data_IF_844141566543
#
_entry.id   IF_844141566543
#
_cell.length_a   1.000
_cell.length_b   1.000
_cell.length_c   1.000
_cell.angle_alpha   90.00
_cell.angle_beta   90.00
_cell.angle_gamma   90.00
#
_symmetry.space_group_name_H-M   'P 1'
#
loop_
_entity.id
_entity.type
_entity.pdbx_description
1 polymer ?
#
# COMPACT_ATOMS: atom_id res chain seq x y z
N UNK A 1 10.78 18.89 3.86
CA UNK A 1 11.59 18.22 2.57
C UNK A 1 11.77 17.25 2.30
N UNK A 2 12.59 15.77 2.85
CA UNK A 2 12.29 14.70 2.25
C UNK A 2 10.76 14.31 2.34
N UNK A 3 9.95 14.69 2.91
CA UNK A 3 8.71 13.52 2.88
C UNK A 3 7.63 14.24 1.57
N UNK A 4 8.16 15.46 1.24
CA UNK A 4 7.26 16.26 0.07
C UNK A 4 8.59 15.51 -1.32
N UNK A 5 9.62 15.58 -1.27
CA UNK A 5 9.92 14.95 -2.27
C UNK A 5 9.67 13.22 -1.61
N UNK A 6 9.45 12.71 -1.25
CA UNK A 6 8.50 11.00 -1.28
C UNK A 6 7.17 10.76 -1.44
N UNK A 7 6.60 12.24 -1.39
CA UNK A 7 5.10 12.47 -1.44
C UNK A 7 5.10 12.47 -3.59
N UNK A 8 5.96 13.20 -3.73
CA UNK A 8 6.17 13.22 -4.97
C UNK A 8 6.84 12.15 -5.68
N UNK A 9 7.59 11.15 -4.96
CA UNK A 9 8.23 10.45 -5.82
C UNK A 9 7.09 8.84 -5.99
N UNK A 10 6.40 8.89 -4.92
CA UNK A 10 5.41 8.35 -5.13
C UNK A 10 4.29 8.43 -5.83
N UNK A 11 3.60 9.72 -6.19
CA UNK A 11 2.58 10.00 -6.83
C UNK A 11 3.23 9.70 -8.51
N UNK A 12 4.80 9.54 -8.82
CA UNK A 12 5.09 9.84 -10.39
C UNK A 12 6.08 8.43 -10.31
N UNK A 13 6.42 7.16 -9.64
CA UNK A 13 7.04 6.71 -9.61
C UNK A 13 6.65 5.42 -10.45
N UNK A 14 5.20 5.23 -11.08
CA UNK A 14 4.77 4.57 -12.13
C UNK A 14 5.81 5.03 -13.64
N UNK A 15 5.86 6.24 -13.90
CA UNK A 15 6.27 7.17 -14.78
C UNK A 15 7.82 6.76 -14.78
N UNK A 16 8.57 7.10 -13.42
CA UNK A 16 9.98 6.96 -13.63
C UNK A 16 10.18 5.43 -13.78
N UNK A 17 9.32 4.69 -13.13
CA UNK A 17 10.35 3.15 -13.13
C UNK A 17 10.11 3.04 -15.24
N UNK A 18 8.99 2.95 -15.89
CA UNK A 18 9.00 3.14 -16.89
C UNK A 18 10.21 3.92 -17.85
N UNK A 19 10.44 5.27 -17.23
CA UNK A 19 11.38 5.72 -18.01
C UNK A 19 13.18 5.42 -17.72
N UNK A 20 12.85 4.74 -16.79
CA UNK A 20 14.34 4.24 -16.53
C UNK A 20 15.19 3.29 -17.56
N UNK A 21 13.87 2.32 -18.07
CA UNK A 21 14.75 1.28 -19.08
C UNK A 21 14.58 2.11 -20.46
N UNK A 22 13.49 3.17 -20.58
CA UNK A 22 13.95 3.96 -21.80
C UNK A 22 14.91 4.38 -21.86
N UNK A 23 15.50 5.41 -20.72
CA UNK A 23 16.78 5.84 -20.83
C UNK A 23 18.05 4.91 -20.70
N UNK A 24 17.62 3.63 -20.35
CA UNK A 24 19.03 3.19 -20.63
C UNK A 24 19.04 2.54 -21.98
N UNK A 25 18.00 2.53 -22.97
CA UNK A 25 18.08 2.64 -24.33
C UNK A 25 18.91 3.38 -25.05
N UNK A 26 18.91 4.49 -24.31
CA UNK A 26 19.17 5.90 -25.16
C UNK A 26 20.95 6.11 -24.38
N UNK A 27 21.53 5.25 -23.14
CA UNK A 27 22.68 5.17 -22.76
C UNK A 27 23.48 4.65 -23.59
N UNK A 28 22.83 3.38 -24.02
CA UNK A 28 23.34 2.02 -24.82
C UNK A 28 23.53 2.65 -26.30
N UNK A 29 22.66 3.48 -26.96
CA UNK A 29 22.93 4.23 -28.04
C UNK A 29 23.94 4.82 -28.14
N UNK A 30 23.92 5.92 -27.13
CA UNK A 30 25.29 6.88 -27.35
C UNK A 30 26.91 5.84 -26.65
N UNK A 31 26.56 4.26 -25.97
CA UNK A 31 27.63 3.70 -26.86
C UNK A 31 27.91 3.16 -27.58
N UNK A 32 27.08 2.78 -28.86
CA UNK A 32 26.66 2.53 -29.88
C UNK A 32 27.66 3.26 -30.95
N UNK A 33 27.20 4.08 -30.26
CA UNK A 33 27.66 6.41 -31.47
C UNK A 33 28.96 6.38 -30.67
N UNK A 34 29.27 6.22 -30.04
CA UNK A 34 31.04 6.33 -29.13
C UNK A 34 31.77 5.06 -30.34
N UNK A 35 31.45 3.92 -30.00
CA UNK A 35 32.52 2.63 -30.16
C UNK A 35 32.37 2.71 -31.74
N UNK A 36 30.92 2.68 -32.50
CA UNK A 36 31.56 2.29 -34.03
C UNK A 36 30.90 3.73 -34.94
N UNK A 37 30.93 4.84 -34.57
CA UNK A 37 31.27 6.47 -35.37
C UNK A 37 32.48 7.18 -34.55
N UNK A 38 32.42 7.16 -33.42
CA UNK A 38 32.82 8.25 -32.89
C UNK A 38 34.33 7.78 -32.65
N UNK A 39 34.66 6.94 -32.65
CA UNK A 39 36.09 5.95 -32.05
C UNK A 39 36.04 4.19 -32.82
N UNK A 40 35.98 4.11 -33.91
CA UNK A 40 35.72 3.11 -34.80
C UNK A 40 36.81 2.65 -34.42
N UNK A 41 38.26 2.59 -34.31
CA UNK A 41 39.22 1.89 -33.25
C UNK A 41 38.72 0.90 -31.99
N UNK A 42 38.35 1.41 -31.53
CA UNK A 42 37.75 0.45 -30.30
C UNK A 42 37.07 -0.63 -30.92
N UNK A 43 36.88 -0.97 -31.89
CA UNK A 43 36.22 -2.31 -32.35
C UNK A 43 37.28 -3.20 -32.78
N UNK A 44 38.52 -2.58 -32.67
CA UNK A 44 39.50 -3.91 -32.93
C UNK A 44 39.93 -4.17 -31.70
N UNK A 45 39.57 -3.93 -30.43
CA UNK A 45 40.36 -4.37 -29.20
C UNK A 45 38.52 -5.71 -28.69
N UNK A 46 37.72 -5.27 -29.53
CA UNK A 46 35.95 -6.32 -29.45
C UNK A 46 36.25 -7.58 -30.03
N UNK A 47 36.38 -8.62 -29.77
CA UNK A 47 36.39 -10.31 -30.52
C UNK A 47 35.42 -9.97 -31.55
N UNK A 48 36.10 -10.16 -32.74
CA UNK A 48 35.41 -10.38 -33.94
C UNK A 48 34.04 -10.63 -33.58
N UNK A 49 33.81 -12.17 -32.82
CA UNK A 49 32.56 -12.76 -33.04
C UNK A 49 31.40 -11.42 -32.49
N UNK A 50 31.38 -10.24 -31.62
CA UNK A 50 30.55 -9.62 -31.42
C UNK A 50 30.61 -8.56 -32.40
N UNK A 51 31.15 -8.47 -33.35
CA UNK A 51 30.82 -7.52 -34.33
C UNK A 51 30.21 -8.08 -35.90
N UNK A 52 28.96 -7.10 -36.37
CA UNK A 52 28.56 -7.84 -37.49
C UNK A 52 28.72 -6.72 -38.78
N UNK A 53 28.75 -6.97 -39.62
CA UNK A 53 28.87 -6.18 -41.01
C UNK A 53 27.44 -5.16 -41.18
N UNK A 54 28.03 -3.73 -41.34
CA UNK A 54 26.63 -3.24 -41.74
C UNK A 54 25.59 -3.67 -42.20
N UNK A 55 25.36 -4.54 -42.96
CA UNK A 55 24.11 -5.06 -43.82
C UNK A 55 23.35 -5.97 -43.08
N UNK A 56 23.96 -6.92 -42.37
CA UNK A 56 23.85 -7.90 -40.99
C UNK A 56 22.92 -7.29 -40.07
N UNK A 57 24.20 -6.01 -39.63
CA UNK A 57 23.24 -5.22 -37.98
C UNK A 57 22.28 -4.22 -38.81
N UNK A 58 22.04 -3.80 -40.08
CA UNK A 58 20.74 -3.21 -40.64
C UNK A 58 19.41 -3.99 -40.99
N UNK A 59 19.67 -5.17 -41.14
CA UNK A 59 19.19 -6.23 -41.37
C UNK A 59 18.32 -6.89 -40.21
N UNK A 60 19.03 -7.06 -39.31
CA UNK A 60 18.72 -7.25 -37.78
C UNK A 60 18.01 -6.06 -37.01
N UNK A 61 18.75 -4.84 -37.14
CA UNK A 61 17.61 -3.77 -36.34
C UNK A 61 16.09 -3.61 -36.67
N UNK A 62 16.26 -3.60 -38.01
CA UNK A 62 15.39 -3.29 -38.88
C UNK A 62 14.46 -4.45 -38.73
N UNK A 63 14.16 -5.37 -38.25
CA UNK A 63 13.66 -6.64 -38.25
C UNK A 63 12.87 -6.16 -36.41
N UNK A 64 14.11 -6.17 -35.63
CA UNK A 64 13.91 -6.18 -34.10
C UNK A 64 13.04 -4.89 -34.29
N UNK A 65 13.10 -3.60 -34.80
CA UNK A 65 12.28 -2.62 -34.17
C UNK A 65 10.68 -2.66 -34.86
N UNK A 66 10.54 -3.59 -36.29
CA UNK A 66 9.46 -4.24 -36.24
C UNK A 66 8.40 -5.04 -34.95
N UNK A 67 9.67 -5.83 -34.51
CA UNK A 67 8.93 -6.65 -33.58
C UNK A 67 8.75 -6.05 -32.32
N UNK A 68 9.88 -5.29 -31.90
CA UNK A 68 9.42 -4.46 -31.10
C UNK A 68 8.37 -3.37 -30.56
N UNK A 69 7.66 -2.99 -31.79
CA UNK A 69 6.83 -2.29 -31.63
C UNK A 69 5.28 -3.09 -31.70
N UNK A 70 5.47 -4.61 -32.36
CA UNK A 70 4.39 -5.53 -32.43
C UNK A 70 4.06 -5.88 -30.72
N UNK A 71 5.18 -6.66 -30.15
CA UNK A 71 5.30 -6.96 -28.87
C UNK A 71 4.93 -5.69 -28.16
N UNK A 72 4.97 -4.35 -28.03
CA UNK A 72 4.60 -3.26 -27.50
C UNK A 72 2.74 -2.84 -27.07
N UNK A 73 2.44 -3.20 -28.51
CA UNK A 73 1.24 -3.25 -28.95
C UNK A 73 0.41 -3.95 -28.15
N UNK A 74 0.91 -5.45 -28.54
CA UNK A 74 0.24 -6.46 -28.03
C UNK A 74 0.30 -6.89 -25.76
N UNK A 75 1.63 -6.18 -25.66
CA UNK A 75 1.58 -6.03 -24.46
C UNK A 75 0.85 -4.76 -23.57
N UNK A 76 0.29 -3.96 -24.44
CA UNK A 76 -0.66 -2.93 -24.18
C UNK A 76 -1.65 -3.57 -23.80
N UNK A 77 -2.47 -4.26 -24.69
CA UNK A 77 -3.80 -4.71 -25.52
C UNK A 77 -3.51 -5.95 -24.04
N UNK A 78 -2.57 -6.84 -23.91
CA UNK A 78 -2.97 -7.60 -22.93
C UNK A 78 -2.91 -7.33 -21.10
N UNK A 79 -2.08 -5.81 -20.91
CA UNK A 79 -2.58 -4.92 -19.24
C UNK A 79 -3.92 -4.62 -19.75
N UNK A 80 -4.48 -4.07 -20.53
CA UNK A 80 -5.66 -3.80 -20.61
C UNK A 80 -6.75 -4.58 -20.06
N UNK A 81 -6.66 -5.60 -21.19
CA UNK A 81 -7.28 -7.04 -21.09
C UNK A 81 -7.02 -7.44 -19.27
N UNK A 82 -6.60 -7.47 -18.55
CA UNK A 82 -6.14 -7.65 -17.48
C UNK A 82 -6.91 -6.72 -16.50
N UNK A 83 -6.53 -5.33 -16.73
CA UNK A 83 -7.58 -4.63 -16.43
C UNK A 83 -8.72 -4.49 -16.41
N UNK A 84 -9.34 -4.97 -17.46
CA UNK A 84 -10.98 -5.08 -17.60
C UNK A 84 -11.17 -5.91 -16.70
N UNK A 85 -10.51 -7.03 -16.56
CA UNK A 85 -10.95 -8.26 -15.75
C UNK A 85 -10.83 -8.23 -14.56
N UNK A 86 -9.89 -7.45 -13.79
CA UNK A 86 -9.70 -6.79 -12.33
C UNK A 86 -11.06 -5.82 -12.26
N UNK A 87 -11.29 -5.00 -13.04
CA UNK A 87 -12.40 -4.17 -12.88
C UNK A 87 -13.73 -4.58 -12.70
N UNK A 88 -13.76 -5.53 -13.13
CA UNK A 88 -14.62 -6.63 -13.53
C UNK A 88 -15.31 -7.53 -12.02
N UNK A 89 -13.78 -8.03 -11.60
CA UNK A 89 -13.95 -8.57 -10.01
C UNK A 89 -13.47 -7.94 -8.61
N UNK A 90 -13.24 -7.05 -8.68
CA UNK A 90 -12.28 -6.30 -7.73
C UNK A 90 -12.84 -5.02 -7.59
N UNK A 91 -13.15 -4.28 -6.57
CA UNK A 91 -12.95 -2.59 -6.40
C UNK A 91 -11.81 -2.08 -6.71
N UNK A 92 -12.05 -0.90 -7.39
CA UNK A 92 -11.10 0.50 -7.67
C UNK A 92 -9.84 0.14 -7.48
N UNK A 93 -9.87 0.30 -6.20
CA UNK A 93 -8.77 0.49 -5.10
C UNK A 93 -7.74 -1.01 -5.31
N UNK A 94 -8.34 -1.95 -5.44
CA UNK A 94 -7.77 -3.65 -5.83
C UNK A 94 -6.75 -3.11 -7.01
N UNK A 95 -7.89 -2.79 -8.18
CA UNK A 95 -7.42 -2.34 -9.50
C UNK A 95 -6.33 -1.68 -9.61
N UNK A 96 -5.91 -0.96 -8.67
CA UNK A 96 -5.05 0.59 -8.70
C UNK A 96 -3.84 -0.25 -8.01
N UNK A 97 -3.63 -1.04 -7.64
CA UNK A 97 -2.78 -2.16 -6.76
C UNK A 97 -1.59 -2.65 -7.79
N UNK A 98 -2.83 -3.13 -8.55
CA UNK A 98 -2.22 -3.81 -9.68
C UNK A 98 -1.33 -2.71 -10.38
N UNK A 99 -2.07 -2.02 -11.28
CA UNK A 99 -1.59 -0.84 -11.64
C UNK A 99 -0.24 -0.71 -11.14
N UNK A 100 0.29 -0.30 -10.14
CA UNK A 100 0.92 0.30 -9.12
C UNK A 100 2.19 -0.43 -9.17
N UNK A 101 1.87 -1.82 -9.41
CA UNK A 101 2.94 -2.83 -9.62
C UNK A 101 4.40 -2.77 -10.32
N UNK A 102 5.26 -2.04 -10.06
CA UNK A 102 6.49 -1.72 -11.28
C UNK A 102 6.84 -2.65 -11.95
N UNK A 103 6.32 -3.91 -11.92
CA UNK A 103 7.24 -4.56 -13.10
C UNK A 103 5.88 -4.52 -14.33
N UNK A 104 4.21 -4.27 -14.47
CA UNK A 104 3.56 -4.09 -15.24
C UNK A 104 4.49 -3.13 -15.77
N UNK A 105 4.06 -1.67 -15.69
CA UNK A 105 4.78 -0.54 -16.48
C UNK A 105 5.86 -0.25 -17.09
N UNK A 106 7.35 -1.10 -16.08
CA UNK A 106 8.43 -1.40 -16.61
C UNK A 106 8.71 -2.20 -17.97
N UNK A 107 7.64 -3.12 -18.57
CA UNK A 107 7.60 -4.12 -19.27
C UNK A 107 7.58 -3.04 -20.66
N UNK A 108 6.87 -2.29 -20.64
CA UNK A 108 6.44 -1.05 -21.39
C UNK A 108 7.78 -0.34 -21.93
N UNK A 109 8.35 0.01 -20.77
CA UNK A 109 9.61 1.21 -20.94
C UNK A 109 10.33 -0.15 -21.78
N UNK A 110 10.94 -1.27 -21.19
CA UNK A 110 12.03 -2.24 -22.30
C UNK A 110 11.52 -2.21 -23.37
N UNK A 111 10.31 -2.07 -24.04
CA UNK A 111 9.88 -2.81 -25.69
C UNK A 111 9.96 -0.94 -26.36
N UNK A 112 9.34 0.03 -25.73
CA UNK A 112 9.68 1.28 -26.56
C UNK A 112 11.24 1.35 -25.77
N UNK A 113 11.80 1.43 -25.23
CA UNK A 113 13.41 1.55 -24.97
C UNK A 113 13.93 0.69 -26.23
N UNK A 114 13.79 -0.51 -26.35
CA UNK A 114 13.85 -1.18 -27.43
C UNK A 114 13.92 -0.96 -28.53
N UNK A 115 12.37 -0.37 -28.51
CA UNK A 115 12.03 0.21 -30.03
C UNK A 115 12.78 1.60 -31.01
N UNK A 116 13.07 2.57 -29.56
CA UNK A 116 14.22 3.46 -29.93
C UNK A 116 15.47 3.19 -30.32
N UNK A 117 16.06 2.51 -29.25
CA UNK A 117 17.74 1.53 -29.65
C UNK A 117 17.23 1.37 -31.13
N UNK A 118 16.55 0.09 -31.82
CA UNK A 118 17.00 -0.21 -32.93
C UNK A 118 16.82 0.80 -34.00
N UNK A 119 15.41 1.80 -33.58
CA UNK A 119 15.39 3.28 -34.85
C UNK A 119 16.57 4.01 -35.08
N UNK A 120 16.95 4.62 -33.82
CA UNK A 120 17.71 5.13 -33.93
C UNK A 120 19.34 4.69 -34.09
N UNK A 121 19.79 3.98 -33.80
CA UNK A 121 20.94 2.87 -34.00
C UNK A 121 20.92 2.85 -35.75
N UNK A 122 19.55 2.59 -36.50
CA UNK A 122 19.29 2.26 -37.91
C UNK A 122 19.98 3.81 -38.58
N UNK A 123 19.33 5.22 -37.64
CA UNK A 123 19.93 6.22 -38.19
C UNK A 123 21.16 6.56 -38.22
N UNK A 124 21.96 6.23 -37.22
CA UNK A 124 22.98 6.45 -37.19
C UNK A 124 23.92 5.53 -37.70
N UNK A 125 24.01 4.62 -38.29
CA UNK A 125 25.11 3.49 -38.81
C UNK A 125 24.56 3.80 -40.02
N UNK A 126 23.40 4.50 -40.83
CA UNK A 126 23.13 5.09 -42.33
C UNK A 126 24.77 5.28 -43.06
N UNK A 127 25.61 6.17 -42.57
CA UNK A 127 26.49 6.87 -43.02
C UNK A 127 27.98 6.62 -43.03
N UNK A 128 27.91 5.06 -42.18
CA UNK A 128 29.15 3.90 -42.24
C UNK A 128 29.45 3.16 -43.33
N UNK A 129 30.86 2.92 -43.13
CA UNK A 129 31.88 2.35 -44.78
C UNK A 129 30.92 1.36 -44.61
N UNK A 130 30.43 0.21 -45.74
CA UNK A 130 29.75 -0.86 -46.14
C UNK A 130 30.86 -2.40 -45.26
N UNK A 131 32.23 -1.64 -45.65
CA UNK A 131 33.26 -3.47 -44.96
C UNK A 131 33.33 -2.88 -43.23
N UNK A 132 32.68 -1.97 -42.99
CA UNK A 132 33.13 -1.54 -41.31
C UNK A 132 32.01 -2.54 -40.29
N UNK A 133 33.00 -3.38 -39.75
CA UNK A 133 32.10 -4.08 -38.58
C UNK A 133 31.60 -3.33 -37.43
N UNK A 134 30.53 -3.44 -36.93
CA UNK A 134 28.97 -2.97 -36.21
C UNK A 134 29.16 -3.67 -34.50
N UNK A 135 29.03 -3.10 -33.70
CA UNK A 135 28.44 -3.70 -32.40
C UNK A 135 27.15 -3.27 -32.45
N UNK A 136 26.78 -2.17 -32.86
CA UNK A 136 25.06 -2.32 -32.81
C UNK A 136 24.05 -3.19 -32.90
N UNK A 137 24.28 -3.94 -34.03
CA UNK A 137 23.38 -5.16 -34.31
C UNK A 137 23.74 -6.33 -33.15
N UNK A 138 25.07 -6.85 -32.70
CA UNK A 138 25.11 -7.43 -31.61
C UNK A 138 24.13 -6.80 -30.25
N UNK A 139 24.64 -5.40 -30.11
CA UNK A 139 23.70 -4.88 -28.84
C UNK A 139 22.31 -5.09 -29.01
N UNK A 140 21.26 -4.69 -30.29
CA UNK A 140 20.51 -5.34 -30.65
C UNK A 140 19.77 -6.40 -30.23
N UNK A 141 20.86 -7.21 -30.80
CA UNK A 141 19.98 -8.77 -30.51
C UNK A 141 20.35 -9.50 -28.95
N UNK A 142 21.42 -8.79 -28.29
CA UNK A 142 21.19 -8.83 -26.94
C UNK A 142 20.39 -8.34 -26.06
N UNK A 143 19.93 -7.22 -26.49
CA UNK A 143 18.84 -6.38 -25.88
C UNK A 143 17.62 -7.14 -26.39
N UNK A 144 17.30 -7.73 -27.39
CA UNK A 144 15.65 -8.40 -27.49
C UNK A 144 15.86 -9.50 -27.12
N UNK A 145 16.88 -10.11 -26.66
CA UNK A 145 17.08 -11.91 -25.76
C UNK A 145 16.53 -11.47 -24.47
N UNK A 146 17.29 -10.36 -23.87
CA UNK A 146 17.03 -9.70 -22.23
C UNK A 146 15.52 -9.45 -22.36
N UNK A 147 14.57 -8.13 -23.41
CA UNK A 147 13.60 -8.31 -23.34
C UNK A 147 12.87 -9.51 -23.22
N UNK A 148 12.77 -10.52 -23.94
CA UNK A 148 12.12 -11.48 -24.46
C UNK A 148 12.02 -12.39 -22.70
N UNK A 149 13.23 -12.39 -22.33
CA UNK A 149 13.39 -12.85 -20.97
C UNK A 149 12.69 -12.14 -19.89
N UNK A 150 12.47 -11.07 -19.42
CA UNK A 150 11.44 -9.98 -19.07
C UNK A 150 10.34 -10.24 -19.67
N UNK A 151 10.14 -10.16 -20.88
CA UNK A 151 8.41 -10.62 -21.10
C UNK A 151 7.90 -12.22 -20.39
N UNK A 152 8.44 -12.85 -20.70
CA UNK A 152 8.40 -14.22 -19.96
C UNK A 152 8.03 -14.69 -18.35
N UNK A 153 8.55 -13.79 -18.15
CA UNK A 153 8.88 -13.12 -16.01
C UNK A 153 7.41 -12.22 -16.02
N UNK A 154 7.15 -11.38 -16.88
CA UNK A 154 6.14 -10.83 -17.12
C UNK A 154 4.32 -11.57 -17.04
N UNK A 155 4.96 -12.33 -17.78
CA UNK A 155 3.35 -13.37 -18.68
C UNK A 155 3.01 -14.49 -17.25
N UNK A 156 4.68 -14.34 -16.62
CA UNK A 156 4.34 -15.67 -15.54
C UNK A 156 3.33 -14.70 -14.12
N UNK A 157 3.89 -13.64 -14.28
CA UNK A 157 3.56 -12.59 -13.02
C UNK A 157 1.60 -12.09 -13.02
N UNK A 158 1.67 -11.89 -14.70
CA UNK A 158 0.14 -11.73 -15.02
C UNK A 158 -0.32 -13.10 -14.75
N UNK A 159 -0.29 -14.58 -15.37
CA UNK A 159 -1.13 -15.83 -14.49
C UNK A 159 -0.98 -15.74 -13.38
N UNK A 160 -0.40 -15.22 -12.41
CA UNK A 160 -0.41 -16.08 -10.97
C UNK A 160 -1.22 -14.43 -10.59
N UNK A 161 -1.06 -13.48 -10.81
CA UNK A 161 -1.91 -12.09 -10.33
C UNK A 161 -3.39 -12.28 -11.05
N UNK A 162 -3.66 -13.24 -11.90
CA UNK A 162 -5.11 -13.15 -12.29
C UNK A 162 -5.79 -14.23 -11.59
N UNK A 163 -5.09 -15.16 -10.15
CA UNK A 163 -5.94 -15.90 -9.33
C UNK A 163 -6.22 -14.92 -8.06
N UNK A 164 -7.59 -15.16 -8.28
CA UNK A 164 -8.03 -14.42 -6.97
C UNK A 164 -7.55 -14.28 -5.29
N UNK A 165 -7.30 -15.87 -5.31
CA UNK A 165 -6.75 -16.55 -4.21
C UNK A 165 -5.80 -15.77 -3.87
N UNK A 166 -4.21 -15.44 -4.96
CA UNK A 166 -3.03 -14.63 -4.90
C UNK A 166 -3.28 -12.94 -4.95
N UNK A 167 -4.32 -12.56 -5.47
CA UNK A 167 -4.60 -11.10 -4.95
C UNK A 167 -5.00 -11.37 -3.10
N UNK A 168 -5.75 -11.64 -2.52
CA UNK A 168 -6.17 -11.44 -1.58
C UNK A 168 -4.67 -11.98 -0.43
N UNK A 169 -3.95 -12.85 -1.28
CA UNK A 169 -2.78 -13.28 -0.32
C UNK A 169 -1.73 -12.44 -0.55
N UNK A 170 -1.82 -11.77 -1.49
CA UNK A 170 -0.98 -10.66 -1.51
C UNK A 170 -1.07 -9.53 -0.71
N UNK A 171 -2.23 -9.01 -0.28
CA UNK A 171 -3.25 -7.88 0.26
C UNK A 171 -3.00 -8.30 1.71
N UNK A 172 -3.63 -9.48 1.99
CA UNK A 172 -2.87 -9.75 3.36
C UNK A 172 -1.56 -9.83 3.68
N UNK A 173 -0.61 -10.15 3.17
CA UNK A 173 1.01 -10.20 3.37
C UNK A 173 1.54 -9.11 3.22
N UNK A 174 0.84 -8.11 2.64
CA UNK A 174 1.33 -6.45 2.96
C UNK A 174 0.44 -5.79 4.39
N UNK A 175 -0.88 -6.41 4.32
CA UNK A 175 -1.32 -6.13 5.75
C UNK A 175 -0.75 -6.28 6.98
N UNK A 176 -0.43 -7.95 6.78
CA UNK A 176 0.37 -8.75 8.06
C UNK A 176 1.89 -7.73 8.72
N UNK A 177 2.48 -6.94 7.30
CA UNK A 177 3.78 -6.65 7.56
C UNK A 177 3.19 -5.58 7.89
N UNK A 178 2.65 -4.36 8.03
CA UNK A 178 2.42 -3.30 8.01
C UNK A 178 1.56 -3.26 9.87
N UNK A 179 0.49 -4.23 10.08
CA UNK A 179 0.36 -4.63 11.37
C UNK A 179 1.75 -4.88 12.34
N UNK A 180 2.97 -5.85 11.75
CA UNK A 180 3.76 -6.19 12.63
C UNK A 180 4.26 -4.98 13.34
N UNK A 181 4.87 -3.47 12.11
CA UNK A 181 5.42 -2.63 12.03
C UNK A 181 4.55 -1.52 12.97
N UNK A 182 3.49 -1.53 12.74
CA UNK A 182 2.66 -0.93 13.99
C UNK A 182 2.44 -1.48 15.33
N UNK A 183 2.38 -2.65 15.31
CA UNK A 183 2.62 -3.89 17.06
C UNK A 183 3.68 -3.22 17.32
N UNK A 184 5.23 -3.39 16.96
CA UNK A 184 6.06 -2.78 17.26
C UNK A 184 6.01 -1.62 17.92
N UNK A 185 5.58 -0.68 16.71
CA UNK A 185 5.96 0.59 17.62
C UNK A 185 4.96 1.09 18.83
N UNK A 186 3.87 0.39 18.99
CA UNK A 186 2.99 0.48 19.89
C UNK A 186 3.52 -0.09 21.26
N UNK A 187 4.37 -1.35 20.84
CA UNK A 187 5.06 -1.81 22.42
C UNK A 187 6.35 -0.57 22.56
N UNK A 188 6.82 -0.55 22.16
CA UNK A 188 8.20 0.56 22.33
C UNK A 188 7.18 1.83 23.10
N UNK A 189 5.87 2.11 22.76
CA UNK A 189 5.49 3.55 23.03
C UNK A 189 4.72 3.26 24.27
N UNK A 190 4.80 2.21 24.98
CA UNK A 190 3.60 1.74 26.15
C UNK A 190 3.83 2.61 27.09
N UNK A 191 5.62 2.58 27.40
CA UNK A 191 5.94 3.41 28.66
C UNK A 191 5.53 5.00 29.00
N UNK A 192 4.87 5.76 27.64
CA UNK A 192 4.36 6.92 28.04
C UNK A 192 2.90 7.18 28.68
N UNK A 193 2.72 5.98 28.82
CA UNK A 193 0.80 5.99 29.11
C UNK A 193 0.43 6.71 30.58
N UNK A 194 1.60 7.00 31.20
CA UNK A 194 1.37 6.99 33.31
C UNK A 194 1.02 8.76 33.13
N UNK A 195 0.34 9.44 32.02
CA UNK A 195 0.50 11.12 32.10
C UNK A 195 -0.92 11.42 31.92
N UNK A 196 -1.41 11.97 32.62
CA UNK A 196 -3.01 12.46 32.67
C UNK A 196 -3.03 13.33 31.75
N UNK A 197 -3.35 13.18 30.45
CA UNK A 197 -3.42 14.53 29.49
C UNK A 197 -4.51 15.56 30.02
N UNK A 198 -3.84 16.96 30.32
CA UNK A 198 -4.69 17.89 30.62
C UNK A 198 -5.28 18.26 29.15
N UNK A 199 -6.45 19.44 29.47
CA UNK A 199 -7.03 20.18 28.81
C UNK A 199 -5.78 20.65 27.60
N UNK A 200 -6.06 20.23 25.90
CA UNK A 200 -4.96 20.86 25.14
C UNK A 200 -5.84 22.27 24.48
N UNK A 201 -4.77 22.90 23.60
CA UNK A 201 -5.03 23.85 22.68
C UNK A 201 -5.34 23.34 21.57
N UNK A 202 -6.35 23.00 20.61
CA UNK A 202 -6.89 22.47 19.52
C UNK A 202 -6.00 23.40 18.15
N UNK A 203 -5.59 22.38 17.12
CA UNK A 203 -4.95 22.77 15.79
C UNK A 203 -5.73 22.25 14.74
N UNK A 204 -5.93 23.06 14.30
CA UNK A 204 -6.89 22.77 12.98
C UNK A 204 -6.02 23.35 11.30
N UNK A 205 -7.21 22.37 10.45
CA UNK A 205 -6.19 21.87 9.00
C UNK A 205 -6.70 22.82 8.78
N UNK A 206 -5.35 23.62 7.55
CA UNK A 206 -5.61 24.47 6.78
C UNK A 206 -6.18 24.14 5.49
N UNK A 207 -6.35 22.87 5.02
CA UNK A 207 -6.44 22.70 3.97
C UNK A 207 -7.15 21.62 3.91
N UNK A 208 -8.05 20.92 2.75
CA UNK A 208 -8.86 19.70 2.46
C UNK A 208 -8.25 18.43 1.94
N UNK A 209 -8.00 17.37 2.24
CA UNK A 209 -7.47 16.06 1.91
C UNK A 209 -7.95 14.91 2.98
N UNK A 210 -6.95 14.41 2.03
CA UNK A 210 -6.58 13.09 3.21
C UNK A 210 -5.66 13.11 3.44
N UNK A 211 -5.50 12.67 5.00
CA UNK A 211 -4.75 12.87 6.03
C UNK A 211 -3.33 11.79 5.92
N UNK A 212 -2.28 12.38 4.99
CA UNK A 212 -1.55 11.03 4.20
C UNK A 212 0.03 10.57 5.27
N UNK A 213 0.33 11.92 5.69
CA UNK A 213 1.91 11.62 6.73
C UNK A 213 2.49 12.90 7.52
N UNK A 214 3.10 12.74 8.66
CA UNK A 214 3.38 13.80 9.34
C UNK A 214 4.93 14.25 9.05
N UNK A 215 5.07 15.18 9.14
CA UNK A 215 6.29 15.99 8.73
C UNK A 215 7.21 16.09 10.35
N UNK A 216 7.46 14.67 10.59
CA UNK A 216 8.28 14.47 12.47
C UNK A 216 9.11 15.46 12.80
N UNK A 217 10.22 15.34 11.72
CA UNK A 217 11.42 16.08 11.74
C UNK A 217 11.04 17.66 11.82
N UNK A 218 10.09 18.00 10.99
CA UNK A 218 9.96 19.89 11.12
C UNK A 218 9.29 19.95 11.98
N UNK A 219 8.19 19.26 12.52
CA UNK A 219 7.38 19.59 13.39
C UNK A 219 7.81 19.56 14.98
N UNK A 220 8.85 18.45 14.92
CA UNK A 220 10.00 18.56 16.09
C UNK A 220 10.45 19.16 16.28
N UNK A 221 11.15 20.05 15.36
CA UNK A 221 11.93 21.50 15.39
C UNK A 221 11.14 22.55 16.15
N UNK A 222 9.79 22.57 15.69
CA UNK A 222 8.45 23.41 16.06
C UNK A 222 8.48 23.34 17.44
N UNK A 223 7.98 22.20 18.21
CA UNK A 223 7.66 21.80 19.19
C UNK A 223 8.88 22.24 20.46
N UNK A 224 10.45 21.73 19.60
CA UNK A 224 11.18 22.16 20.30
C UNK A 224 11.86 23.48 21.71
N UNK A 225 11.26 24.66 20.44
CA UNK A 225 11.38 26.23 20.74
C UNK A 225 10.11 26.49 21.56
N UNK A 226 9.12 25.45 21.82
CA UNK A 226 8.72 25.87 22.85
C UNK A 226 7.72 24.08 23.28
N UNK A 227 8.70 23.95 24.04
CA UNK A 227 8.27 22.29 24.78
C UNK A 227 7.05 22.23 25.39
N UNK A 228 6.57 20.91 24.43
CA UNK A 228 4.86 20.75 24.57
C UNK A 228 4.82 19.31 23.79
N UNK A 229 4.13 19.18 24.11
CA UNK A 229 3.27 17.82 23.62
C UNK A 229 2.25 17.14 22.39
N UNK A 230 2.28 17.20 20.99
CA UNK A 230 1.60 17.35 20.11
C UNK A 230 0.83 16.04 20.35
N UNK A 231 -1.11 15.90 20.43
CA UNK A 231 -1.64 14.17 20.31
C UNK A 231 -2.38 15.01 18.98
N UNK A 232 -2.27 13.54 18.32
CA UNK A 232 -3.02 13.91 16.89
C UNK A 232 -4.49 13.17 17.27
N UNK A 233 -5.47 14.13 16.53
CA UNK A 233 -6.98 13.73 16.75
C UNK A 233 -7.36 12.77 15.20
N UNK A 234 -6.82 13.63 14.27
CA UNK A 234 -7.02 12.24 13.02
C UNK A 234 -5.81 11.40 12.65
N UNK A 235 -6.33 10.17 11.83
CA UNK A 235 -5.53 9.13 11.48
C UNK A 235 -5.61 8.97 10.18
N UNK A 236 -4.40 8.16 10.03
CA UNK A 236 -3.37 8.20 8.45
C UNK A 236 -4.87 7.63 7.44
N UNK A 237 -5.05 8.18 6.53
CA UNK A 237 -5.96 7.86 5.45
C UNK A 237 -7.44 8.13 5.73
N UNK A 238 -7.63 9.23 6.46
CA UNK A 238 -8.80 9.98 6.95
C UNK A 238 -9.15 10.88 6.47
N UNK A 239 -10.33 11.50 5.76
CA UNK A 239 -10.46 12.91 5.14
C UNK A 239 -10.86 13.87 6.09
N UNK A 240 -10.24 15.09 5.83
CA UNK A 240 -10.05 16.03 6.67
C UNK A 240 -10.06 17.22 6.12
N UNK A 241 -11.10 17.57 6.39
CA UNK A 241 -12.10 19.36 6.00
C UNK A 241 -11.00 20.40 6.55
N UNK A 242 -10.71 21.30 5.78
CA UNK A 242 -10.05 22.71 6.16
C UNK A 242 -11.30 23.20 7.46
N UNK A 243 -10.53 23.98 8.30
CA UNK A 243 -11.10 23.79 9.75
C UNK A 243 -11.34 22.78 10.69
N UNK A 244 -11.37 21.70 10.25
CA UNK A 244 -10.98 20.92 11.33
C UNK A 244 -10.27 20.46 11.95
N UNK A 245 -10.44 20.10 13.08
CA UNK A 245 -9.52 19.75 14.28
C UNK A 245 -8.70 18.55 14.26
N UNK A 246 -7.29 18.61 13.64
CA UNK A 246 -6.79 17.89 13.42
C UNK A 246 -5.52 16.90 14.46
N UNK A 247 -5.38 17.96 15.62
CA UNK A 247 -4.55 17.55 17.02
C UNK A 247 -4.95 18.57 17.78
N UNK A 248 -4.16 18.09 19.48
CA UNK A 248 -4.02 18.84 20.19
C UNK A 248 -2.49 18.88 21.01
N UNK A 249 -2.37 20.55 21.13
CA UNK A 249 -1.23 20.89 21.77
C UNK A 249 -1.44 20.89 24.12
N UNK A 250 -0.37 19.90 24.05
CA UNK A 250 -1.02 19.93 25.61
C UNK A 250 0.98 20.64 25.93
N UNK A 251 0.44 21.34 27.44
CA UNK A 251 1.71 21.89 27.66
C UNK A 251 1.73 22.07 29.30
N UNK A 252 2.24 21.37 30.22
CA UNK A 252 2.80 21.78 31.26
C UNK A 252 3.12 23.26 31.68
N UNK A 253 3.61 24.33 31.20
CA UNK A 253 3.50 25.71 31.00
C UNK A 253 3.07 26.36 29.89
N UNK A 254 1.56 26.88 30.23
CA UNK A 254 1.21 27.17 29.36
C UNK A 254 1.53 28.69 29.25
N UNK A 255 2.04 29.79 30.11
CA UNK A 255 2.62 30.86 30.28
C UNK A 255 4.21 30.70 29.45
N UNK A 256 4.87 29.70 28.83
CA UNK A 256 5.73 30.15 27.95
C UNK A 256 5.42 29.52 26.36
N UNK A 257 3.95 29.31 26.26
CA UNK A 257 3.56 29.46 24.57
C UNK A 257 3.67 30.32 24.35
N UNK A 258 3.57 30.67 22.69
CA UNK A 258 3.34 31.85 22.05
C UNK A 258 2.08 32.73 22.34
N UNK A 259 2.34 34.00 22.72
CA UNK A 259 0.79 34.97 22.75
C UNK A 259 0.28 35.64 21.43
N UNK A 260 -0.84 36.26 20.73
CA UNK A 260 -1.60 36.89 20.67
C UNK A 260 -1.21 36.30 18.82
N UNK A 261 -0.77 37.14 17.86
CA UNK A 261 -0.38 36.56 16.54
C UNK A 261 1.09 35.49 16.52
N UNK A 262 1.95 35.77 17.36
CA UNK A 262 2.55 34.91 17.18
C UNK A 262 1.89 33.18 17.66
N UNK A 263 1.57 33.48 18.26
CA UNK A 263 0.53 31.46 18.57
C UNK A 263 0.20 30.97 17.67
N UNK A 264 -1.21 32.25 16.84
CA UNK A 264 -1.46 31.89 15.36
C UNK A 264 -0.64 31.67 14.50
N UNK A 265 0.48 32.20 13.98
CA UNK A 265 1.30 31.61 13.48
C UNK A 265 2.35 30.47 13.71
N UNK A 266 2.49 30.10 14.80
CA UNK A 266 3.36 28.64 15.41
C UNK A 266 2.15 27.78 15.07
N UNK A 267 0.66 28.10 15.54
CA UNK A 267 -0.22 26.55 15.37
C UNK A 267 -0.22 26.60 14.01
N UNK A 268 -0.17 27.61 12.69
CA UNK A 268 -0.21 27.32 11.55
C UNK A 268 0.74 26.49 10.78
N UNK A 269 2.00 26.97 11.72
CA UNK A 269 3.41 26.54 11.09
C UNK A 269 3.13 24.58 11.52
N UNK A 270 2.45 24.45 12.74
CA UNK A 270 2.30 23.08 13.09
C UNK A 270 1.34 22.29 11.95
N UNK A 271 0.15 22.64 11.72
CA UNK A 271 -0.80 22.67 10.74
C UNK A 271 0.17 22.39 9.64
N UNK A 272 0.70 23.32 8.88
CA UNK A 272 1.81 22.67 7.64
C UNK A 272 2.29 21.13 7.74
N UNK A 273 2.55 21.24 8.82
CA UNK A 273 3.45 19.64 9.07
C UNK A 273 2.71 18.57 8.69
N UNK A 274 1.36 18.54 8.73
CA UNK A 274 0.31 18.01 7.83
C UNK A 274 0.06 17.33 7.02
N UNK A 275 0.49 16.26 6.24
CA UNK A 275 0.62 16.40 4.93
C UNK A 275 -0.89 16.03 4.59
N UNK A 276 -1.69 16.53 3.94
CA UNK A 276 -2.73 15.88 2.88
C UNK A 276 -2.69 15.75 1.60
N UNK A 277 -3.19 15.16 0.97
CA UNK A 277 -3.49 14.80 -0.47
C UNK A 277 -4.98 14.84 -0.68
N UNK A 278 -5.16 15.21 -2.04
CA UNK A 278 -6.44 15.25 -2.60
C UNK A 278 -6.95 13.82 -3.07
N UNK A 279 -6.35 12.74 -3.40
CA UNK A 279 -6.28 11.51 -3.13
C UNK A 279 -5.88 10.47 -2.29
N UNK A 280 -7.13 9.39 -1.54
CA UNK A 280 -6.56 8.57 -0.99
C UNK A 280 -5.58 7.81 -2.05
N UNK A 281 -4.02 8.11 -1.25
CA UNK A 281 -3.22 7.13 -1.92
C UNK A 281 -2.97 5.45 -1.56
N UNK A 282 -2.31 4.57 -2.11
CA UNK A 282 -1.41 3.38 -1.24
C UNK A 282 -0.63 3.93 -0.86
N UNK A 283 -0.73 4.03 0.69
CA UNK A 283 0.21 4.28 1.36
C UNK A 283 0.02 3.26 2.67
N UNK A 284 1.37 2.70 3.56
CA UNK A 284 1.76 2.22 4.08
C UNK A 284 0.64 2.51 5.63
N UNK A 285 -0.66 1.90 5.20
CA UNK A 285 -1.76 2.03 6.14
C UNK A 285 -2.42 0.49 6.16
N UNK A 286 -1.86 -0.30 7.28
CA UNK A 286 -2.52 -1.46 7.70
C UNK A 286 -4.25 -1.46 7.42
N UNK A 287 -4.79 -0.42 8.25
CA UNK A 287 -5.94 -0.52 8.23
C UNK A 287 -6.92 0.23 6.35
N UNK A 288 -6.23 0.69 5.46
CA UNK A 288 -6.08 0.57 4.05
C UNK A 288 -6.27 -1.29 3.58
N UNK A 289 -4.92 -1.51 3.96
CA UNK A 289 -4.97 -2.81 3.44
C UNK A 289 -6.07 -3.53 4.06
N UNK A 290 -7.07 -4.09 5.32
CA UNK A 290 -7.92 -4.54 6.20
C UNK A 290 -8.72 -3.59 5.25
N UNK A 291 -9.12 -2.59 5.24
CA UNK A 291 -10.63 -2.03 4.42
C UNK A 291 -10.60 -3.08 2.77
N UNK A 292 -9.19 -3.07 2.11
CA UNK A 292 -9.24 -3.47 0.62
C UNK A 292 -9.69 -5.14 1.10
N UNK A 293 -9.64 -6.02 2.06
CA UNK A 293 -9.87 -7.43 2.09
C UNK A 293 -11.39 -7.29 2.61
N UNK A 294 -11.76 -6.49 3.58
CA UNK A 294 -13.21 -6.14 3.40
C UNK A 294 -14.03 -6.04 2.17
N UNK A 295 -13.68 -5.23 1.47
CA UNK A 295 -14.15 -4.76 -0.08
C UNK A 295 -14.40 -6.11 -1.12
N UNK A 296 -13.23 -6.88 -0.93
CA UNK A 296 -13.63 -8.30 -1.55
C UNK A 296 -14.00 -8.63 -1.15
N UNK A 297 -14.81 -9.37 0.45
CA UNK A 297 -15.24 -9.75 1.15
C UNK A 297 -16.46 -9.59 0.38
N UNK A 298 -17.28 -8.43 0.73
CA UNK A 298 -18.52 -7.39 -0.16
C UNK A 298 -19.09 -7.57 -1.07
N UNK A 299 -18.00 -7.62 -2.34
CA UNK A 299 -18.29 -8.02 -3.50
C UNK A 299 -18.21 -9.31 -3.88
N UNK A 300 -17.92 -10.59 -2.92
CA UNK A 300 -17.84 -11.47 -3.12
C UNK A 300 -19.52 -12.18 -2.53
N UNK A 301 -19.75 -11.31 -1.60
CA UNK A 301 -21.39 -12.03 -0.82
C UNK A 301 -22.59 -10.91 -1.81
N UNK A 302 -22.07 -10.55 -2.55
CA UNK A 302 -23.13 -9.18 -3.74
C UNK A 302 -24.16 -10.16 -4.06
N UNK A 303 -25.04 -10.00 -4.66
CA UNK A 303 -26.34 -10.55 -5.36
C UNK A 303 -25.82 -11.31 -6.86
N UNK A 304 -24.67 -10.17 -7.53
CA UNK A 304 -24.61 -10.78 -8.58
C UNK A 304 -23.17 -11.40 -9.20
N UNK A 305 -22.10 -12.39 -7.52
CA UNK A 305 -21.26 -12.60 -7.79
C UNK A 305 -21.43 -14.10 -6.78
N UNK A 306 -22.14 -14.16 -5.14
CA UNK A 306 -22.39 -15.15 -4.88
C UNK A 306 -21.58 -16.10 -4.37
N UNK A 307 -20.26 -15.61 -4.03
CA UNK A 307 -19.27 -16.45 -3.48
C UNK A 307 -19.28 -16.34 -2.56
N UNK A 308 -20.33 -16.83 -1.41
CA UNK A 308 -19.55 -16.79 -0.12
C UNK A 308 -17.91 -17.34 0.31
N UNK A 309 -17.75 -18.27 -0.22
CA UNK A 309 -16.30 -18.98 0.06
C UNK A 309 -14.96 -18.22 0.09
N UNK A 310 -15.18 -17.13 -1.37
CA UNK A 310 -14.24 -16.14 -0.77
C UNK A 310 -14.73 -14.90 -0.14
N UNK A 311 -15.36 -14.67 0.14
CA UNK A 311 -16.11 -13.83 1.60
C UNK A 311 -15.43 -14.55 2.92
N UNK A 312 -15.64 -15.91 3.24
CA UNK A 312 -14.88 -16.44 4.18
C UNK A 312 -13.61 -16.23 4.59
N UNK A 313 -12.84 -16.48 3.63
CA UNK A 313 -11.48 -16.75 3.47
C UNK A 313 -10.96 -15.04 3.49
N UNK A 314 -11.68 -14.05 2.83
CA UNK A 314 -11.06 -12.55 3.16
C UNK A 314 -11.23 -12.25 4.74
N UNK A 315 -12.50 -12.75 5.27
CA UNK A 315 -12.97 -12.67 7.07
C UNK A 315 -12.21 -13.42 7.77
N UNK A 316 -11.72 -13.98 7.35
CA UNK A 316 -11.00 -15.21 7.66
C UNK A 316 -9.40 -14.63 8.39
N UNK A 317 -8.91 -14.07 7.53
CA UNK A 317 -7.19 -13.59 7.20
C UNK A 317 -7.48 -11.90 8.09
N UNK A 318 -8.69 -11.70 7.59
CA UNK A 318 -9.26 -9.94 8.44
C UNK A 318 -9.02 -10.55 10.19
N UNK A 319 -9.38 -11.42 10.51
CA UNK A 319 -9.79 -11.62 12.21
C UNK A 319 -8.15 -12.15 12.34
N UNK A 320 -7.62 -12.99 11.58
CA UNK A 320 -5.89 -12.72 11.73
C UNK A 320 -5.17 -12.00 12.29
N UNK A 321 -5.34 -11.11 11.30
CA UNK A 321 -4.57 -9.38 11.27
C UNK A 321 -5.23 -8.77 12.66
N UNK A 322 -6.23 -8.44 12.32
CA UNK A 322 -6.67 -7.62 13.77
C UNK A 322 -5.93 -8.37 15.07
N UNK A 323 -6.63 -10.21 15.11
CA UNK A 323 -6.05 -10.89 16.39
C UNK A 323 -4.52 -10.33 17.10
N UNK A 324 -3.27 -10.09 15.52
CA UNK A 324 -2.24 -9.64 15.66
C UNK A 324 -2.17 -8.25 16.44
N UNK A 325 -2.80 -7.46 15.66
CA UNK A 325 -2.94 -5.83 16.05
C UNK A 325 -2.81 -5.76 17.40
N UNK A 326 -4.15 -6.40 18.17
CA UNK A 326 -4.88 -6.18 19.55
C UNK A 326 -3.99 -7.13 20.55
N UNK A 327 -3.04 -7.74 20.11
CA UNK A 327 -1.89 -8.24 21.08
C UNK A 327 -1.06 -7.17 21.54
N UNK A 328 -1.82 -6.12 21.40
CA UNK A 328 -0.38 -4.75 22.02
C UNK A 328 -1.99 -4.03 22.56
N UNK A 329 -1.74 -3.81 23.57
CA UNK A 329 -2.82 -2.78 24.83
C UNK A 329 -2.62 -1.55 24.41
N UNK A 330 -2.18 -0.67 23.74
CA UNK A 330 -2.37 0.61 23.51
C UNK A 330 -2.82 0.78 22.06
N UNK A 331 -3.15 2.28 21.86
CA UNK A 331 -3.58 2.45 20.98
C UNK A 331 -3.35 4.03 20.21
N UNK A 332 -1.70 4.05 20.82
CA UNK A 332 -0.94 5.51 20.11
C UNK A 332 0.49 4.82 20.31
N UNK A 333 0.92 5.90 19.67
CA UNK A 333 2.79 5.61 19.36
C UNK A 333 3.63 7.41 19.41
N UNK A 334 4.66 7.03 20.06
CA UNK A 334 5.33 7.95 20.70
C UNK A 334 6.16 8.15 19.09
N UNK A 335 5.84 8.96 18.19
CA UNK A 335 6.63 9.06 16.82
C UNK A 335 7.82 9.73 17.30
N UNK A 336 8.28 10.42 18.25
CA UNK A 336 9.41 11.76 18.16
C UNK A 336 9.32 11.93 19.94
N UNK A 337 10.43 12.04 20.04
CA UNK A 337 10.54 12.65 21.83
C UNK A 337 12.34 12.90 21.67
N UNK A 338 12.33 14.69 21.91
CA UNK A 338 13.29 15.29 21.98
C UNK A 338 13.21 17.07 23.21
N UNK A 339 13.90 16.91 23.96
CA UNK A 339 13.74 17.80 24.94
C UNK A 339 12.79 18.48 25.55
N UNK A 340 11.53 17.18 26.15
CA UNK A 340 10.34 17.38 26.72
C UNK A 340 9.36 17.77 25.63
N UNK A 341 9.64 17.69 23.92
CA UNK A 341 8.58 17.87 23.11
C UNK A 341 8.42 16.39 22.63
N UNK A 342 7.24 16.44 22.86
CA UNK A 342 6.90 14.44 21.70
C UNK A 342 5.47 14.89 21.18
N UNK A 343 5.86 14.17 20.13
CA UNK A 343 4.85 13.91 19.09
C UNK A 343 4.13 12.62 19.17
N UNK A 344 2.99 12.88 19.32
CA UNK A 344 1.82 11.64 19.61
C UNK A 344 1.05 11.04 18.66
N UNK A 345 0.99 10.17 18.04
CA UNK A 345 0.24 10.09 16.93
C UNK A 345 -0.87 8.89 17.54
N UNK A 346 -2.38 9.03 17.60
CA UNK A 346 -3.31 8.16 18.32
C UNK A 346 -4.07 7.48 16.79
N UNK A 347 -3.96 6.25 16.57
CA UNK A 347 -4.23 4.71 16.19
C UNK A 347 -5.92 4.87 16.28
N UNK A 348 -6.28 3.83 15.61
CA UNK A 348 -7.81 3.28 15.91
C UNK A 348 -7.73 2.97 17.48
N UNK A 349 -8.50 2.90 17.77
CA UNK A 349 -9.13 1.78 18.62
C UNK A 349 -9.78 0.42 18.48
N UNK A 350 -9.80 -0.37 19.92
CA UNK A 350 -10.28 -1.61 18.96
C UNK A 350 -11.71 -1.89 18.89
N UNK A 351 -12.51 -0.81 19.74
CA UNK A 351 -13.75 -0.71 19.13
C UNK A 351 -13.83 -0.02 17.97
N UNK A 352 -13.22 1.39 17.88
CA UNK A 352 -13.61 1.49 15.94
C UNK A 352 -12.89 0.46 15.00
N UNK A 353 -11.71 -0.46 15.55
CA UNK A 353 -11.22 -1.20 13.95
C UNK A 353 -12.30 -2.05 14.36
N UNK A 354 -12.40 -2.68 15.04
CA UNK A 354 -14.04 -3.88 15.16
C UNK A 354 -14.94 -3.41 14.33
N UNK A 355 -15.90 -2.05 14.41
CA UNK A 355 -16.79 -1.38 14.04
C UNK A 355 -16.24 -1.10 12.29
N UNK A 356 -15.53 -0.93 11.78
CA UNK A 356 -14.88 -0.11 10.94
C UNK A 356 -14.80 -0.62 9.66
N UNK A 357 -14.19 -2.32 10.38
CA UNK A 357 -13.95 -3.27 9.28
C UNK A 357 -15.42 -4.09 8.96
N UNK A 358 -16.25 -4.65 10.53
CA UNK A 358 -17.22 -5.25 10.47
C UNK A 358 -18.65 -5.24 9.74
N UNK A 359 -18.75 -3.61 10.32
CA UNK A 359 -20.48 -2.78 10.02
C UNK A 359 -20.97 -3.78 8.66
N UNK A 360 -20.05 -3.10 7.33
CA UNK A 360 -20.67 -3.46 6.14
C UNK A 360 -20.69 -5.09 6.04
N UNK A 361 -19.59 -5.82 6.68
CA UNK A 361 -19.83 -7.33 6.29
C UNK A 361 -21.25 -7.84 6.93
N UNK A 362 -21.25 -7.22 8.12
CA UNK A 362 -22.24 -7.49 9.37
C UNK A 362 -23.75 -7.02 8.36
N UNK A 363 -23.80 -5.90 7.63
CA UNK A 363 -25.09 -5.25 7.57
C UNK A 363 -25.65 -6.06 5.84
N UNK A 364 -24.46 -6.46 5.20
CA UNK A 364 -24.95 -7.18 3.54
C UNK A 364 -24.67 -8.68 3.64
N UNK A 365 -24.21 -9.04 4.60
CA UNK A 365 -24.28 -10.65 4.86
C UNK A 365 -25.15 -11.36 6.22
N UNK A 366 -25.39 -10.34 7.05
CA UNK A 366 -26.35 -10.90 8.07
C UNK A 366 -27.61 -11.85 7.98
N UNK A 367 -27.86 -12.45 6.91
CA UNK A 367 -28.79 -12.88 6.89
C UNK A 367 -28.02 -14.57 6.04
N UNK A 368 -26.78 -14.36 5.62
CA UNK A 368 -25.83 -15.75 5.26
C UNK A 368 -25.55 -15.97 6.76
N UNK A 369 -25.92 -17.78 6.90
CA UNK A 369 -25.17 -18.13 8.02
C UNK A 369 -24.09 -18.50 8.16
N UNK A 370 -23.47 -18.66 7.05
CA UNK A 370 -21.75 -18.78 6.82
C UNK A 370 -21.51 -17.90 6.97
N UNK A 371 -21.38 -16.73 6.71
CA UNK A 371 -21.47 -15.26 7.08
C UNK A 371 -20.91 -15.26 8.68
N UNK A 372 -22.51 -15.14 8.98
CA UNK A 372 -22.38 -15.01 10.10
C UNK A 372 -21.45 -16.16 11.39
N UNK A 373 -21.45 -17.18 11.23
CA UNK A 373 -20.79 -18.08 11.44
C UNK A 373 -19.24 -17.93 11.38
N UNK A 374 -18.80 -17.38 10.29
CA UNK A 374 -17.17 -17.34 10.10
C UNK A 374 -16.93 -15.73 11.11
N UNK A 375 -17.20 -14.16 11.30
CA UNK A 375 -17.00 -13.53 11.63
C UNK A 375 -17.49 -13.69 13.21
N UNK A 376 -18.42 -14.37 14.00
CA UNK A 376 -18.47 -14.80 14.99
C UNK A 376 -17.27 -15.96 15.54
N UNK A 377 -17.19 -16.65 14.83
CA UNK A 377 -15.81 -17.68 15.03
C UNK A 377 -14.60 -16.96 15.42
N UNK A 378 -14.48 -15.98 13.96
CA UNK A 378 -13.15 -15.01 14.26
C UNK A 378 -12.99 -14.21 15.20
N UNK A 379 -14.05 -13.35 16.13
CA UNK A 379 -14.06 -12.53 17.23
C UNK A 379 -13.80 -13.10 18.34
N UNK A 380 -14.35 -14.65 17.74
CA UNK A 380 -14.04 -15.41 19.56
C UNK A 380 -12.42 -15.98 19.20
N UNK A 381 -12.03 -15.97 18.29
CA UNK A 381 -10.19 -16.30 18.12
C UNK A 381 -9.79 -14.80 18.51
N UNK A 382 -10.23 -13.71 18.53
CA UNK A 382 -9.54 -12.71 18.60
C UNK A 382 -9.56 -12.51 20.02
N UNK A 383 -11.04 -12.61 20.75
CA UNK A 383 -10.65 -12.74 22.49
C UNK A 383 -10.45 -13.78 23.27
N UNK A 384 -10.09 -14.95 22.84
CA UNK A 384 -9.24 -16.12 23.17
C UNK A 384 -7.27 -15.48 23.45
N UNK A 385 -7.30 -14.15 22.27
CA UNK A 385 -5.72 -13.97 22.21
C UNK A 385 -5.48 -13.22 23.24
N UNK A 386 -6.65 -12.07 23.32
CA UNK A 386 -6.64 -10.66 23.62
C UNK A 386 -6.71 -10.54 25.48
N UNK A 387 -5.97 -9.70 25.74
CA UNK A 387 -5.55 -9.43 27.38
C UNK A 387 -6.35 -8.17 28.15
N UNK A 388 -6.72 -7.97 28.75
CA UNK A 388 -6.79 -6.44 29.60
C UNK A 388 -8.37 -5.76 29.46
N UNK A 389 -8.35 -4.62 28.62
CA UNK A 389 -9.52 -3.93 28.32
C UNK A 389 -9.73 -3.99 27.03
N UNK A 390 -8.75 -4.70 26.16
CA UNK A 390 -9.17 -4.86 24.72
C UNK A 390 -10.24 -6.30 25.01
N UNK A 391 -9.78 -7.22 25.99
CA UNK A 391 -10.48 -8.26 26.13
C UNK A 391 -12.40 -7.97 26.09
N UNK A 392 -12.35 -7.02 26.87
CA UNK A 392 -13.25 -6.39 27.41
C UNK A 392 -14.33 -5.61 26.06
N UNK A 393 -13.82 -5.03 25.12
CA UNK A 393 -14.27 -4.44 24.59
C UNK A 393 -14.63 -5.27 22.85
N UNK A 394 -13.68 -6.57 22.72
CA UNK A 394 -14.10 -7.82 21.98
C UNK A 394 -15.33 -7.91 22.33
N UNK A 395 -15.12 -8.10 23.51
CA UNK A 395 -16.76 -9.12 24.34
C UNK A 395 -17.83 -8.65 24.20
N UNK A 396 -18.06 -7.17 24.05
CA UNK A 396 -18.59 -6.25 23.92
C UNK A 396 -19.58 -6.09 22.68
N UNK A 397 -18.34 -6.32 21.67
CA UNK A 397 -19.01 -6.39 20.28
C UNK A 397 -19.19 -7.48 19.90
N UNK A 398 -18.71 -8.63 20.69
CA UNK A 398 -19.19 -10.32 19.78
C UNK A 398 -20.87 -9.93 20.39
N UNK A 399 -20.95 -9.45 21.38
CA UNK A 399 -22.28 -9.69 22.28
C UNK A 399 -23.76 -8.96 21.25
N UNK A 400 -23.37 -7.72 20.46
CA UNK A 400 -23.75 -6.99 19.99
C UNK A 400 -23.91 -7.91 18.39
N UNK A 401 -22.76 -8.27 17.93
CA UNK A 401 -23.12 -9.11 16.60
C UNK A 401 -23.61 -10.49 16.79
N UNK A 402 -24.03 -11.28 18.15
CA UNK A 402 -24.41 -12.25 18.16
C UNK A 402 -25.59 -11.85 18.12
N UNK A 403 -26.61 -11.30 18.47
CA UNK A 403 -27.65 -10.24 18.57
C UNK A 403 -28.42 -10.05 17.11
N UNK A 404 -27.52 -9.57 16.62
CA UNK A 404 -27.81 -9.06 14.96
C UNK A 404 -28.09 -10.46 14.30
N UNK A 405 -26.93 -11.29 13.72
CA UNK A 405 -26.83 -12.54 13.67
C UNK A 405 -28.28 -13.21 13.52
N UNK A 406 -28.67 -13.65 15.19
CA UNK A 406 -29.76 -14.15 15.77
C UNK A 406 -31.11 -13.70 15.24
N UNK A 407 -31.23 -12.45 15.17
CA UNK A 407 -32.42 -11.95 14.82
C UNK A 407 -32.74 -11.80 13.15
N UNK A 408 -31.83 -11.96 12.87
CA UNK A 408 -31.77 -12.18 11.41
C UNK A 408 -31.52 -12.99 10.66
N UNK A 409 -31.09 -14.15 11.13
CA UNK A 409 -31.55 -15.64 10.23
C UNK A 409 -32.61 -15.76 10.78
N UNK A 410 -33.23 -16.65 9.61
CA UNK A 410 -34.77 -17.48 9.44
C UNK A 410 -34.83 -18.40 10.09
N UNK A 411 -33.88 -19.42 9.55
CA UNK A 411 -34.03 -21.02 10.15
C UNK A 411 -33.76 -20.98 11.43
N UNK A 412 -34.34 -22.50 12.15
CA UNK A 412 -33.90 -22.44 13.40
C UNK A 412 -32.88 -23.01 13.52
N UNK A 413 -32.37 -24.10 12.51
CA UNK A 413 -31.18 -24.87 12.43
C UNK A 413 -29.76 -24.23 12.79
N UNK A 414 -30.04 -22.61 11.61
CA UNK A 414 -28.90 -22.00 11.87
C UNK A 414 -28.39 -21.19 13.09
N UNK A 415 -29.71 -20.81 13.44
CA UNK A 415 -29.96 -19.99 14.98
C UNK A 415 -29.39 -20.97 15.94
N UNK A 416 -29.75 -22.13 15.97
CA UNK A 416 -29.32 -23.04 16.61
C UNK A 416 -27.45 -23.30 16.79
N UNK A 417 -26.94 -23.01 15.77
CA UNK A 417 -25.51 -23.18 15.03
C UNK A 417 -25.13 -21.88 15.98
N UNK A 418 -25.31 -21.12 15.04
CA UNK A 418 -24.90 -19.23 16.21
C UNK A 418 -24.80 -19.38 17.32
N UNK A 419 -26.11 -19.75 18.25
CA UNK A 419 -26.23 -20.23 19.61
C UNK A 419 -25.14 -20.93 20.30
N UNK A 420 -25.21 -22.30 20.02
CA UNK A 420 -23.99 -22.70 20.18
C UNK A 420 -22.37 -22.26 20.51
N UNK A 421 -22.27 -21.21 19.43
CA UNK A 421 -20.89 -20.84 19.08
C UNK A 421 -20.76 -19.68 20.51
N UNK A 422 -22.28 -19.18 20.63
CA UNK A 422 -22.76 -18.37 21.84
C UNK A 422 -22.56 -18.17 23.10
N UNK A 423 -23.18 -20.16 23.04
CA UNK A 423 -22.23 -20.56 24.63
C UNK A 423 -20.80 -21.04 24.89
N UNK A 424 -20.08 -21.34 23.51
CA UNK A 424 -18.59 -21.52 23.50
C UNK A 424 -18.52 -20.17 24.36
N UNK A 425 -18.45 -19.02 23.36
CA UNK A 425 -17.61 -17.78 24.09
C UNK A 425 -18.49 -17.40 25.57
N UNK A 426 -19.30 -17.97 26.00
CA UNK A 426 -19.86 -17.25 27.29
C UNK A 426 -18.73 -18.20 28.22
N UNK A 427 -18.33 -19.78 28.17
CA UNK A 427 -17.65 -20.52 28.53
C UNK A 427 -16.12 -19.76 29.02
N UNK A 428 -15.25 -19.32 27.69
CA UNK A 428 -14.49 -18.73 27.28
C UNK A 428 -14.46 -17.46 28.38
N UNK A 429 -15.40 -16.85 28.57
CA UNK A 429 -15.48 -15.16 29.18
C UNK A 429 -15.88 -15.57 30.84
N UNK A 430 -16.66 -16.75 31.11
CA UNK A 430 -16.55 -17.11 32.33
C UNK A 430 -15.29 -17.59 33.16
N UNK A 431 -14.24 -18.39 32.40
CA UNK A 431 -12.93 -18.69 32.31
C UNK A 431 -12.20 -17.70 33.41
N UNK A 432 -11.38 -17.96 34.59
CA UNK A 432 -11.01 -16.72 35.63
C UNK A 432 -10.01 -16.21 35.11
N UNK A 433 -9.85 -15.45 34.89
CA UNK A 433 -8.72 -14.55 34.40
C UNK A 433 -7.16 -14.99 35.38
N UNK A 434 -6.66 -15.74 34.31
CA UNK A 434 -5.32 -16.48 35.05
C UNK A 434 -4.56 -15.03 35.04
N UNK A 435 -4.04 -14.67 36.61
CA UNK A 435 -3.13 -13.79 36.17
C UNK A 435 -2.32 -13.98 36.17
N UNK A 436 -1.46 -14.06 34.90
CA UNK A 436 -0.02 -14.24 34.33
C UNK A 436 0.72 -12.73 34.95
N UNK A 437 1.70 -13.07 35.83
CA UNK A 437 2.74 -12.45 36.56
C UNK A 437 3.24 -12.32 35.81
#
# INVERSE_FOLDING_TARGET
>A
MKAKITLWYNNHRNGINTSKFTFLSFVLLVIVWLVDIRYPDLNKSIPEFFLLTKDVSKSFLSNLSGVFLTVTTFTLTTILTVLTTYASNFTPRVVQKFIDKPHVLSLIGVFVGGFFYTVLSLLIIQDVAEDQKLLAGTLGIIYAILSMVYFMKFVHKVLYSIKEVNVIQDVYEEAEKLIQEESDLRKESTRYLEKEIQSGFPIYSLETGYFYDLNEDDLLKILTKYPCELVTKVKIGEYVLKDMEIAEIHSKKEKNLPQGQDRKDWLDAIAKTFLLNPAKNDQADYHHEITNLVEIALRAISPGINDPNTAINCIGKICNLLGQLFSTKNNFILLKSQDDANVVYVAYSVEEELYLTFYQLIHYGKEDPSIAKTILEGILHMYIQADGEVKTSIASYYHDCYQVFYDSLTSKRDREKIQDLYQDFKKQEEKPRNSSS
#
